data_IF_546718052788
#
_entry.id   IF_546718052788
#
_cell.length_a   1.000
_cell.length_b   1.000
_cell.length_c   1.000
_cell.angle_alpha   90.00
_cell.angle_beta   90.00
_cell.angle_gamma   90.00
#
_symmetry.space_group_name_H-M   'P 1'
#
loop_
_entity.id
_entity.type
_entity.pdbx_description
1 polymer ?
#
# COMPACT_ATOMS: atom_id res chain seq x y z
N UNK A 1 -32.94 -5.34 -6.91
CA UNK A 1 -31.22 -5.16 -7.79
C UNK A 1 -29.83 -4.91 -7.06
N UNK A 2 -29.21 -6.15 -6.81
CA UNK A 2 -28.00 -6.54 -6.50
C UNK A 2 -27.03 -5.05 -7.40
N UNK A 3 -26.77 -4.41 -7.51
CA UNK A 3 -25.70 -3.47 -7.65
C UNK A 3 -24.06 -4.43 -7.13
N UNK A 4 -23.24 -4.42 -8.42
CA UNK A 4 -21.84 -4.45 -8.30
C UNK A 4 -21.16 -3.25 -8.22
N UNK A 5 -20.38 -3.50 -7.60
CA UNK A 5 -19.11 -1.72 -7.45
C UNK A 5 -17.80 -2.79 -7.68
N UNK A 6 -17.50 -1.98 -8.98
CA UNK A 6 -16.27 -2.40 -9.55
C UNK A 6 -15.25 -1.16 -8.50
N UNK A 7 -14.35 -2.73 -7.44
CA UNK A 7 -13.62 -1.41 -7.16
C UNK A 7 -11.98 -1.85 -7.56
N UNK A 8 -12.01 -0.66 -8.01
CA UNK A 8 -10.47 -0.13 -8.85
C UNK A 8 -9.13 -0.13 -7.72
N UNK A 9 -8.17 -1.47 -7.73
CA UNK A 9 -7.08 -0.57 -7.16
C UNK A 9 -5.64 -1.00 -7.57
N UNK A 10 -5.07 0.20 -7.09
CA UNK A 10 -3.61 0.77 -7.87
C UNK A 10 -2.65 -0.20 -7.45
N UNK A 11 -1.85 -0.55 -8.04
CA UNK A 11 -0.64 -1.17 -7.60
C UNK A 11 0.57 -0.47 -7.94
N UNK A 12 1.19 -0.32 -6.85
CA UNK A 12 2.52 0.93 -6.69
C UNK A 12 4.06 0.35 -6.44
N UNK A 13 4.73 0.17 -6.90
CA UNK A 13 6.37 -0.16 -6.59
C UNK A 13 7.01 0.93 -5.46
N UNK A 14 6.80 0.71 -4.27
CA UNK A 14 7.49 1.86 -3.31
C UNK A 14 8.93 2.36 -3.26
N UNK A 15 9.37 1.34 -4.41
CA UNK A 15 11.09 2.06 -4.05
C UNK A 15 11.46 3.01 -5.01
N UNK A 16 9.98 3.46 -6.03
CA UNK A 16 10.37 4.58 -7.01
C UNK A 16 9.34 5.43 -6.60
N UNK A 17 8.59 5.65 -5.45
CA UNK A 17 7.98 6.46 -4.97
C UNK A 17 7.46 7.29 -3.91
N UNK A 18 7.40 8.75 -3.65
CA UNK A 18 7.10 9.28 -2.72
C UNK A 18 5.55 8.99 -1.97
N UNK A 19 4.84 9.20 -1.47
CA UNK A 19 3.70 9.40 -1.25
C UNK A 19 2.55 10.27 -1.55
N UNK A 20 3.05 10.95 -2.39
CA UNK A 20 2.91 12.44 -3.56
C UNK A 20 2.26 12.03 -4.57
N UNK A 21 3.40 10.65 -4.80
CA UNK A 21 3.76 10.13 -6.35
C UNK A 21 2.54 9.67 -6.12
N UNK A 22 2.43 8.11 -5.45
CA UNK A 22 1.73 6.85 -5.41
C UNK A 22 0.60 7.97 -5.77
N UNK A 23 -0.27 8.65 -4.85
CA UNK A 23 -1.49 9.65 -5.07
C UNK A 23 -1.84 10.70 -5.85
N UNK A 24 -0.84 10.67 -6.66
CA UNK A 24 -1.07 11.08 -7.98
C UNK A 24 -1.34 10.08 -8.99
N UNK A 25 -0.70 9.38 -8.77
CA UNK A 25 -1.69 7.84 -9.89
C UNK A 25 -2.83 7.57 -9.68
N UNK A 26 -2.44 6.85 -7.99
CA UNK A 26 -4.06 6.95 -8.00
C UNK A 26 -5.38 6.93 -8.59
N UNK A 27 -4.97 8.50 -7.89
CA UNK A 27 -6.15 9.36 -8.32
C UNK A 27 -6.55 9.71 -9.77
N UNK A 28 -5.19 9.96 -10.67
CA UNK A 28 -5.41 9.83 -11.75
C UNK A 28 -5.94 8.02 -12.73
N UNK A 29 -5.41 7.28 -12.19
CA UNK A 29 -5.95 6.01 -12.09
C UNK A 29 -7.87 5.81 -11.86
N UNK A 30 -8.31 6.65 -11.24
CA UNK A 30 -9.73 6.26 -10.55
C UNK A 30 -9.78 5.55 -9.39
N UNK A 31 -8.40 5.10 -8.94
CA UNK A 31 -8.02 3.69 -7.86
C UNK A 31 -9.47 4.34 -6.66
N UNK A 32 -9.75 3.51 -6.45
CA UNK A 32 -10.96 3.58 -4.88
C UNK A 32 -9.79 2.68 -3.74
N UNK A 33 -8.49 2.12 -4.03
CA UNK A 33 -7.57 1.55 -3.01
C UNK A 33 -6.47 1.66 -3.71
N UNK A 34 -5.29 1.63 -2.61
CA UNK A 34 -3.71 1.09 -3.15
C UNK A 34 -3.64 -0.27 -2.33
N UNK A 35 -2.61 -0.72 -3.31
CA UNK A 35 -1.60 -1.73 -2.73
C UNK A 35 -0.41 -1.41 -3.03
N UNK A 36 0.26 -1.42 -2.20
CA UNK A 36 1.78 -1.16 -2.25
C UNK A 36 2.58 -2.27 -2.34
N UNK A 37 3.46 -2.97 -3.42
CA UNK A 37 4.65 -3.83 -3.16
C UNK A 37 6.29 -2.98 -3.49
N UNK A 38 6.78 -3.94 -2.75
CA UNK A 38 8.07 -3.37 -2.34
C UNK A 38 9.12 -4.67 -2.93
N UNK A 39 10.42 -4.39 -3.70
CA UNK A 39 11.29 -6.03 -3.95
C UNK A 39 12.14 -5.70 -2.85
N UNK A 40 13.03 -6.65 -2.16
CA UNK A 40 13.83 -6.35 -1.53
C UNK A 40 14.98 -7.55 -2.56
N UNK A 41 16.39 -6.93 -3.13
CA UNK A 41 16.72 -7.28 -3.65
C UNK A 41 17.88 -8.31 -2.89
N UNK A 42 17.85 -7.48 -1.51
CA UNK A 42 18.94 -8.78 -1.18
C UNK A 42 17.83 -10.69 -0.76
N UNK A 43 17.12 -10.40 -0.84
CA UNK A 43 15.92 -11.90 -0.74
C UNK A 43 15.48 -11.64 0.37
N UNK A 44 15.89 -10.81 1.58
CA UNK A 44 14.69 -10.78 2.96
C UNK A 44 13.87 -9.91 3.01
N UNK A 45 13.10 -10.23 3.79
CA UNK A 45 11.53 -9.29 3.10
C UNK A 45 11.26 -8.32 4.23
N UNK A 46 12.33 -8.41 5.81
CA UNK A 46 11.91 -7.79 6.33
C UNK A 46 11.90 -6.22 6.29
N UNK A 47 10.90 -5.55 6.86
CA UNK A 47 11.04 -4.00 6.63
C UNK A 47 12.15 -3.88 7.23
N UNK A 48 12.34 -2.50 6.20
CA UNK A 48 13.78 -1.44 7.10
C UNK A 48 12.35 -0.48 7.88
N UNK A 49 12.96 0.18 8.86
CA UNK A 49 12.19 1.95 9.43
C UNK A 49 11.47 2.81 8.75
N UNK A 50 12.37 2.99 7.27
CA UNK A 50 11.88 3.56 6.42
C UNK A 50 10.48 2.76 5.79
N UNK A 51 10.45 1.69 5.43
CA UNK A 51 9.41 0.99 4.86
C UNK A 51 8.07 0.91 6.09
N UNK A 52 8.63 0.88 7.99
CA UNK A 52 7.42 1.42 8.11
C UNK A 52 7.29 2.38 8.23
N UNK A 53 7.66 3.61 8.49
CA UNK A 53 7.37 4.86 8.33
C UNK A 53 6.31 5.32 7.19
N UNK A 54 7.20 4.67 5.62
CA UNK A 54 6.22 5.19 4.93
C UNK A 54 5.00 4.33 4.50
N UNK A 55 4.93 3.15 5.15
CA UNK A 55 3.77 2.53 5.46
C UNK A 55 2.74 3.57 6.16
N UNK A 56 3.17 4.06 6.93
CA UNK A 56 2.11 5.03 7.99
C UNK A 56 1.86 6.30 7.46
N UNK A 57 2.82 6.74 6.49
CA UNK A 57 2.39 8.00 5.56
C UNK A 57 1.14 7.85 4.75
N UNK A 58 1.35 6.70 3.73
CA UNK A 58 0.75 6.09 2.78
C UNK A 58 -0.80 6.00 3.75
N UNK A 59 -0.48 5.33 4.75
CA UNK A 59 -2.08 5.24 5.11
C UNK A 59 -2.87 6.59 6.13
N UNK A 60 -1.83 7.66 6.48
CA UNK A 60 -2.59 8.50 6.96
C UNK A 60 -3.02 9.49 5.41
N UNK A 61 -2.43 9.55 4.53
CA UNK A 61 -3.25 10.36 3.43
C UNK A 61 -3.93 9.65 2.57
N UNK A 62 -3.44 8.15 2.61
CA UNK A 62 -5.28 7.50 2.30
C UNK A 62 -6.50 7.45 2.83
N UNK A 63 -6.31 7.69 3.98
CA UNK A 63 -7.68 7.98 4.97
C UNK A 63 -7.71 9.24 4.44
N UNK A 64 -7.16 10.07 4.62
CA UNK A 64 -7.77 11.60 4.05
C UNK A 64 -8.28 11.28 3.06
N UNK A 65 -7.50 11.00 1.94
CA UNK A 65 -8.19 11.29 0.34
C UNK A 65 -9.42 10.02 -0.02
N UNK A 66 -9.88 9.30 1.16
CA UNK A 66 -10.71 8.10 0.92
C UNK A 66 -10.18 7.21 -0.17
N UNK A 67 -8.90 7.14 -0.12
CA UNK A 67 -8.24 5.75 -1.45
C UNK A 67 -7.71 5.57 -0.13
N UNK A 68 -7.89 4.62 0.42
CA UNK A 68 -7.19 3.39 1.73
C UNK A 68 -5.86 2.22 1.13
N UNK A 69 -5.16 2.84 1.76
CA UNK A 69 -3.81 1.73 1.83
C UNK A 69 -4.40 0.38 1.99
N UNK A 70 -4.43 -0.66 1.59
CA UNK A 70 -5.17 -2.29 1.57
C UNK A 70 -3.58 -2.55 2.70
N UNK A 71 -2.63 -2.99 1.59
CA UNK A 71 -1.23 -3.38 2.18
C UNK A 71 0.21 -2.55 1.58
N UNK A 72 0.86 -2.92 2.31
CA UNK A 72 2.03 -2.68 2.19
C UNK A 72 2.91 -4.38 1.71
N UNK A 73 3.37 -4.47 0.65
CA UNK A 73 3.97 -6.07 0.49
C UNK A 73 5.27 -6.30 0.12
N UNK A 74 6.06 -6.60 0.71
CA UNK A 74 7.34 -6.51 0.66
C UNK A 74 7.71 -8.17 0.32
N UNK A 75 8.56 -8.38 -1.02
CA UNK A 75 8.71 -9.66 -1.52
C UNK A 75 10.40 -9.66 -1.64
N UNK A 76 10.28 -10.57 -0.86
CA UNK A 76 11.71 -11.32 -0.97
C UNK A 76 12.17 -12.21 -1.91
N UNK A 77 13.55 -13.45 -1.80
CA UNK A 77 13.25 -14.75 -2.24
C UNK A 77 12.45 -15.43 -2.14
N UNK A 78 11.16 -15.98 -2.73
CA UNK A 78 10.73 -17.00 -1.64
C UNK A 78 9.18 -16.82 -0.65
N UNK A 79 9.39 -15.56 -0.63
CA UNK A 79 8.71 -15.16 1.13
C UNK A 79 8.15 -13.99 0.67
N UNK A 80 7.39 -13.84 1.55
CA UNK A 80 6.78 -12.52 1.15
C UNK A 80 6.60 -11.55 3.14
N UNK A 81 6.71 -10.20 3.29
CA UNK A 81 6.26 -9.61 4.22
C UNK A 81 4.75 -8.46 3.92
N UNK A 82 3.79 -9.01 4.74
CA UNK A 82 2.77 -8.05 5.11
C UNK A 82 2.37 -7.03 6.04
N UNK A 83 2.45 -6.04 5.87
CA UNK A 83 2.39 -5.10 7.34
C UNK A 83 1.16 -4.92 8.12
N UNK A 84 -0.18 -5.27 7.06
CA UNK A 84 -1.51 -6.15 7.87
C UNK A 84 -1.41 -6.70 8.68
N UNK A 85 -0.84 -8.19 7.61
CA UNK A 85 -0.69 -9.50 8.39
C UNK A 85 0.34 -9.13 9.74
N UNK A 86 0.90 -8.37 9.83
CA UNK A 86 2.36 -8.35 11.20
C UNK A 86 1.60 -7.00 11.97
N UNK A 87 0.61 -6.70 11.84
CA UNK A 87 -0.21 -5.75 12.51
C UNK A 87 0.07 -4.43 12.87
N UNK A 88 0.85 -4.10 11.65
CA UNK A 88 1.86 -2.48 11.41
C UNK A 88 0.98 -1.57 10.35
N UNK A 89 0.03 -2.46 10.09
CA UNK A 89 -1.01 -1.16 8.96
C UNK A 89 -2.49 -1.65 9.61
N UNK A 90 -3.02 -0.66 10.34
CA UNK A 90 -4.31 -0.56 10.68
C UNK A 90 -5.30 0.00 9.82
N UNK A 91 -6.45 -0.54 9.35
CA UNK A 91 -7.45 -0.82 8.61
C UNK A 91 -8.26 0.74 9.21
N UNK A 92 -8.47 2.08 9.04
CA UNK A 92 -9.19 2.49 9.51
C UNK A 92 -11.04 2.01 9.92
N UNK A 93 -11.60 1.85 10.90
CA UNK A 93 -12.73 1.99 11.29
C UNK A 93 -13.43 3.28 10.64
N UNK A 94 -14.49 2.97 10.18
CA UNK A 94 -15.28 4.43 9.81
C UNK A 94 -16.77 3.70 10.02
#
# INVERSE_FOLDING_TARGET
>A
VIREETLTIGTVNASLCSPRDVFIRSLQAGASAVLVMHNHPSGDPSPSGEDIRLTRRLSEVGDLLEIPLLDHIIVGDRCYYSMKEAGQLQISKR
#
